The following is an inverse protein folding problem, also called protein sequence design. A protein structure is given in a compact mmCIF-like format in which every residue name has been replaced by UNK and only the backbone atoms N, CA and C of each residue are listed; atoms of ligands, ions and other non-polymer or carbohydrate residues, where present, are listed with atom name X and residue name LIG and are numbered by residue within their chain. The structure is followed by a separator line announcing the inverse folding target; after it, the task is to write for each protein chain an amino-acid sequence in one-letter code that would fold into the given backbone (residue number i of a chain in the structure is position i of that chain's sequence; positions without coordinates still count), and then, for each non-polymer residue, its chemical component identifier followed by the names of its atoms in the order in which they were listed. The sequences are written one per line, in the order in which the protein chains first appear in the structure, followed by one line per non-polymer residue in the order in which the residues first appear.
data_IF_176063265203
#
_entry.id   IF_176063265203
#
_cell.length_a   1.000
_cell.length_b   1.000
_cell.length_c   1.000
_cell.angle_alpha   90.00
_cell.angle_beta   90.00
_cell.angle_gamma   90.00
#
_symmetry.space_group_name_H-M   'P 1'
#
loop_
_entity.id
_entity.type
_entity.pdbx_description
1 polymer ?
#
# COMPACT_ATOMS: atom_id res chain seq x y z
N UNK A 1 -8.21 -63.92 25.69
CA UNK A 1 -8.46 -62.98 24.95
C UNK A 1 -6.90 -62.81 24.59
N UNK A 2 -6.09 -63.41 23.23
CA UNK A 2 -5.04 -63.26 22.69
C UNK A 2 -4.26 -62.36 22.22
N UNK A 3 -3.35 -62.15 22.63
CA UNK A 3 -2.12 -60.76 22.22
C UNK A 3 -2.79 -60.19 20.86
N UNK A 4 -3.08 -61.26 20.00
CA UNK A 4 -3.33 -60.87 18.08
C UNK A 4 -5.03 -60.16 18.06
N UNK A 5 -5.82 -60.88 19.53
CA UNK A 5 -7.34 -59.88 19.42
C UNK A 5 -6.99 -58.94 19.51
N UNK A 6 -6.37 -58.66 20.50
CA UNK A 6 -6.17 -57.12 20.80
C UNK A 6 -5.53 -55.94 19.92
N UNK A 7 -4.49 -56.75 18.72
CA UNK A 7 -4.00 -55.81 18.22
C UNK A 7 -4.87 -55.65 16.78
N UNK A 8 -5.96 -56.43 16.85
CA UNK A 8 -6.62 -56.04 15.64
C UNK A 8 -7.80 -55.01 16.18
N UNK A 9 -8.31 -55.39 17.43
CA UNK A 9 -9.23 -54.38 17.78
C UNK A 9 -8.30 -53.06 17.95
N UNK A 10 -7.69 -52.67 18.08
CA UNK A 10 -6.99 -51.29 18.10
C UNK A 10 -6.77 -50.98 16.36
N UNK A 11 -6.54 -51.59 15.30
CA UNK A 11 -6.63 -51.58 14.39
C UNK A 11 -7.77 -50.75 13.64
N UNK A 12 -8.98 -51.66 13.91
CA UNK A 12 -10.31 -51.15 13.65
C UNK A 12 -11.12 -50.00 14.35
N UNK A 13 -10.57 -49.92 15.64
CA UNK A 13 -11.10 -48.47 16.31
C UNK A 13 -9.70 -47.43 15.95
N UNK A 14 -8.47 -47.32 15.40
CA UNK A 14 -8.34 -46.09 14.48
C UNK A 14 -8.72 -46.47 13.44
N UNK A 15 -9.18 -47.24 12.23
CA UNK A 15 -9.90 -46.92 10.95
C UNK A 15 -11.44 -46.62 11.39
N UNK A 16 -11.84 -46.42 12.47
CA UNK A 16 -12.97 -45.82 12.44
C UNK A 16 -13.41 -44.41 13.16
N UNK A 17 -11.76 -43.83 13.41
CA UNK A 17 -11.53 -42.26 13.69
C UNK A 17 -11.10 -41.20 12.48
N UNK A 18 -10.88 -41.74 11.27
CA UNK A 18 -10.51 -41.17 9.98
C UNK A 18 -11.51 -40.55 9.47
N UNK A 19 -12.85 -40.90 9.30
CA UNK A 19 -13.89 -41.50 8.37
C UNK A 19 -15.41 -40.29 8.81
N UNK A 20 -15.29 -39.50 9.57
CA UNK A 20 -15.79 -38.42 9.39
C UNK A 20 -15.81 -37.12 8.57
N UNK A 21 -15.86 -37.51 7.29
CA UNK A 21 -16.12 -36.51 5.87
C UNK A 21 -17.21 -36.54 5.55
N UNK A 22 -17.96 -35.67 6.72
CA UNK A 22 -19.31 -35.13 5.57
C UNK A 22 -19.10 -33.98 5.03
N UNK A 23 -19.44 -34.34 3.48
CA UNK A 23 -19.70 -33.40 2.00
C UNK A 23 -20.99 -34.04 2.71
N UNK A 24 -22.17 -32.83 2.57
CA UNK A 24 -22.51 -32.23 1.79
C UNK A 24 -22.41 -30.82 1.75
N UNK A 25 -23.05 -29.70 0.73
CA UNK A 25 -23.72 -29.62 -0.32
C UNK A 25 -22.90 -28.56 -1.33
N UNK A 26 -23.87 -28.68 -2.64
CA UNK A 26 -23.28 -27.25 -3.86
C UNK A 26 -24.77 -26.70 -3.77
N UNK A 27 -24.36 -24.93 -3.41
CA UNK A 27 -25.47 -24.06 -3.78
C UNK A 27 -25.58 -23.25 -2.06
N UNK A 28 -24.58 -22.80 -2.20
CA UNK A 28 -25.30 -21.44 -1.61
C UNK A 28 -24.19 -20.20 -1.55
N UNK A 29 -23.96 -19.36 -1.54
CA UNK A 29 -23.00 -18.19 -1.59
C UNK A 29 -22.86 -18.01 -0.31
N UNK A 30 -21.28 -18.06 0.42
CA UNK A 30 -21.44 -17.28 1.23
C UNK A 30 -21.62 -16.10 1.92
N UNK A 31 -22.85 -16.29 2.49
CA UNK A 31 -23.42 -14.87 2.96
C UNK A 31 -22.62 -14.38 4.40
N UNK A 32 -22.03 -13.24 4.28
CA UNK A 32 -21.11 -12.12 5.10
C UNK A 32 -20.79 -13.27 6.11
N UNK A 33 -19.30 -13.42 5.92
CA UNK A 33 -18.42 -13.30 6.96
C UNK A 33 -18.15 -12.06 7.90
N UNK A 34 -19.66 -12.46 8.84
CA UNK A 34 -19.39 -11.46 10.00
C UNK A 34 -17.95 -11.69 10.55
N UNK A 35 -17.16 -10.90 10.21
CA UNK A 35 -15.55 -10.56 10.99
C UNK A 35 -16.14 -10.97 12.54
N UNK A 36 -15.44 -12.55 12.81
CA UNK A 36 -15.90 -12.46 13.94
C UNK A 36 -14.00 -11.60 14.66
N UNK A 37 -14.50 -10.86 15.65
CA UNK A 37 -13.27 -9.97 16.52
C UNK A 37 -13.29 -11.31 17.57
N UNK A 38 -11.80 -11.95 17.49
CA UNK A 38 -11.27 -13.10 18.08
C UNK A 38 -11.02 -11.53 19.43
N UNK A 39 -11.27 -12.03 20.88
CA UNK A 39 -10.82 -11.28 21.65
C UNK A 39 -9.58 -10.77 21.92
N UNK A 40 -8.77 -9.64 21.72
CA UNK A 40 -7.92 -9.09 21.74
C UNK A 40 -6.94 -9.02 22.90
N UNK A 41 -5.99 -9.43 23.07
CA UNK A 41 -5.36 -8.93 24.27
C UNK A 41 -4.66 -8.19 24.88
N UNK A 42 -4.87 -7.18 26.04
CA UNK A 42 -3.99 -6.25 26.16
C UNK A 42 -3.06 -5.87 25.74
N UNK A 43 -2.70 -4.96 24.61
CA UNK A 43 -1.26 -4.50 24.28
C UNK A 43 -1.43 -5.36 22.35
N UNK A 44 -2.36 -5.91 22.23
CA UNK A 44 -2.47 -6.03 20.92
C UNK A 44 -2.36 -5.29 19.78
N UNK A 45 -3.08 -4.39 19.89
CA UNK A 45 -2.98 -2.84 19.22
C UNK A 45 -1.65 -2.43 19.04
N UNK A 46 -1.27 -1.89 19.90
CA UNK A 46 0.35 -1.42 20.31
C UNK A 46 1.52 -2.36 19.06
N UNK A 47 1.22 -3.27 19.91
CA UNK A 47 2.52 -4.64 19.17
C UNK A 47 1.68 -4.37 17.32
N UNK A 48 0.65 -4.46 16.97
CA UNK A 48 0.23 -4.29 15.46
C UNK A 48 0.63 -2.90 14.70
N UNK A 49 0.56 -2.00 15.70
CA UNK A 49 1.21 -0.57 15.29
C UNK A 49 2.61 -0.89 15.06
N UNK A 50 3.42 -1.33 16.33
CA UNK A 50 4.90 -1.38 15.28
C UNK A 50 4.96 -1.92 14.67
N UNK A 51 4.65 -3.09 14.58
CA UNK A 51 4.68 -4.39 13.92
C UNK A 51 4.77 -3.15 12.66
N UNK A 52 3.32 -2.98 12.13
CA UNK A 52 2.77 -2.15 10.67
C UNK A 52 3.96 -0.89 10.69
N UNK A 53 4.56 -0.05 11.91
CA UNK A 53 5.36 1.07 11.64
C UNK A 53 6.89 0.84 10.95
N UNK A 54 7.69 -0.97 11.67
CA UNK A 54 8.63 -1.19 10.85
C UNK A 54 9.13 -1.17 9.86
N UNK A 55 10.35 -0.38 9.70
CA UNK A 55 10.68 -0.38 8.06
C UNK A 55 10.33 0.42 7.57
N UNK A 56 9.67 1.60 8.06
CA UNK A 56 8.87 2.86 7.24
C UNK A 56 9.10 3.85 7.56
N UNK A 57 8.95 4.53 6.41
CA UNK A 57 9.06 6.26 6.55
C UNK A 57 7.90 7.02 6.44
N UNK A 58 7.72 7.62 7.63
CA UNK A 58 5.95 8.90 7.50
C UNK A 58 6.60 9.93 6.22
N UNK A 59 5.56 10.03 5.42
CA UNK A 59 5.49 10.84 4.29
C UNK A 59 5.15 12.11 5.48
N UNK A 60 6.21 13.08 4.56
CA UNK A 60 5.88 14.61 5.04
C UNK A 60 4.62 15.22 4.75
N UNK A 61 3.76 14.91 3.81
CA UNK A 61 2.31 15.22 3.68
C UNK A 61 1.88 14.38 1.81
N UNK A 62 0.65 14.36 2.41
CA UNK A 62 0.34 13.88 1.19
C UNK A 62 -0.67 15.22 -0.16
N UNK A 63 -0.92 15.14 -0.96
CA UNK A 63 -1.94 15.55 -1.71
C UNK A 63 -1.85 15.31 -3.22
N UNK A 64 -3.06 15.87 -3.77
CA UNK A 64 -3.71 15.77 -5.34
C UNK A 64 -3.16 16.90 -6.55
N UNK A 65 -2.62 16.46 -7.48
CA UNK A 65 -2.80 17.61 -8.33
C UNK A 65 -3.54 17.18 -9.74
N UNK A 66 -4.51 18.27 -10.13
CA UNK A 66 -5.24 18.54 -11.57
C UNK A 66 -4.44 18.58 -12.79
N UNK A 67 -4.44 18.09 -13.77
CA UNK A 67 -4.12 18.35 -15.34
C UNK A 67 -5.35 19.66 -15.51
N UNK A 68 -4.75 21.24 -15.97
CA UNK A 68 -5.33 22.16 -16.11
C UNK A 68 -5.03 22.80 -17.36
N UNK A 69 -6.02 23.03 -17.93
CA UNK A 69 -5.53 23.36 -19.64
C UNK A 69 -7.26 23.13 -20.38
N UNK A 70 -7.59 24.24 -21.44
CA UNK A 70 -8.63 24.31 -22.50
C UNK A 70 -8.39 22.72 -23.40
N UNK A 71 -9.05 21.73 -23.81
CA UNK A 71 -9.02 21.23 -25.04
C UNK A 71 -7.64 19.75 -24.57
N UNK A 72 -7.48 19.93 -23.41
CA UNK A 72 -6.80 18.17 -23.02
C UNK A 72 -7.45 16.98 -22.80
N UNK A 73 -6.65 16.19 -23.11
CA UNK A 73 -7.34 14.97 -23.23
C UNK A 73 -7.81 14.56 -21.57
N UNK A 74 -8.59 14.43 -20.79
CA UNK A 74 -9.21 13.93 -19.43
C UNK A 74 -7.82 12.59 -18.90
N UNK A 75 -6.79 13.63 -18.53
CA UNK A 75 -6.02 12.87 -17.58
C UNK A 75 -6.13 12.73 -15.86
N UNK A 76 -6.23 11.52 -15.78
CA UNK A 76 -6.59 11.36 -14.13
C UNK A 76 -5.47 12.11 -13.10
N UNK A 77 -6.28 12.59 -12.51
CA UNK A 77 -5.45 13.37 -11.12
C UNK A 77 -4.10 12.67 -10.68
N UNK A 78 -2.70 13.39 -10.05
CA UNK A 78 -2.00 12.59 -9.63
C UNK A 78 -2.02 12.74 -8.05
N UNK A 79 -2.18 11.50 -7.68
CA UNK A 79 -1.93 11.39 -6.00
C UNK A 79 -0.43 11.50 -5.84
N UNK A 80 -0.20 12.87 -5.19
CA UNK A 80 1.32 13.30 -4.46
C UNK A 80 1.69 12.90 -3.11
N UNK A 81 2.60 11.95 -3.11
CA UNK A 81 3.20 11.53 -1.76
C UNK A 81 4.53 12.71 -1.93
N UNK A 82 4.70 13.31 -0.62
CA UNK A 82 5.82 14.11 -0.20
C UNK A 82 6.46 13.11 0.78
N UNK A 83 8.06 13.01 0.31
CA UNK A 83 8.47 12.64 1.62
C UNK A 83 9.78 13.83 2.04
N UNK A 84 10.40 13.58 3.42
CA UNK A 84 11.25 14.33 3.68
C UNK A 84 12.59 14.53 2.88
N UNK A 85 13.25 15.50 2.79
CA UNK A 85 14.95 15.61 2.02
C UNK A 85 16.19 15.29 3.01
N UNK A 86 16.16 14.25 3.75
CA UNK A 86 16.95 14.13 4.76
C UNK A 86 17.53 12.87 5.16
N UNK A 87 17.88 12.45 6.51
CA UNK A 87 18.05 11.13 6.93
C UNK A 87 16.54 10.03 7.32
N UNK A 88 16.05 10.77 7.54
CA UNK A 88 14.83 10.19 7.90
C UNK A 88 14.21 9.55 7.23
N UNK A 89 13.89 10.14 5.93
CA UNK A 89 13.55 9.22 4.34
C UNK A 89 14.39 8.44 4.19
N UNK A 90 15.75 8.88 3.37
CA UNK A 90 16.56 8.23 3.09
C UNK A 90 17.30 7.45 3.59
N UNK A 91 17.60 7.34 4.80
CA UNK A 91 18.57 6.27 6.01
C UNK A 91 17.78 4.97 5.98
N UNK A 92 16.41 4.94 6.04
CA UNK A 92 15.37 3.57 6.03
C UNK A 92 15.07 3.56 4.08
N UNK A 93 15.26 4.30 3.79
CA UNK A 93 14.67 4.51 2.45
C UNK A 93 15.70 5.00 1.28
N UNK A 94 16.36 4.05 1.16
CA UNK A 94 18.04 4.55 0.44
C UNK A 94 17.69 4.37 -1.00
N UNK A 95 17.03 3.62 -1.66
CA UNK A 95 16.48 3.52 -2.82
C UNK A 95 15.75 4.64 -3.48
N UNK A 96 14.84 5.31 -2.67
CA UNK A 96 14.01 6.96 -2.85
C UNK A 96 14.98 7.97 -3.36
N UNK A 97 16.58 7.53 -2.26
CA UNK A 97 17.65 8.59 -2.60
C UNK A 97 17.91 8.08 -4.37
N UNK A 98 18.46 7.27 -4.48
CA UNK A 98 18.89 6.55 -5.55
C UNK A 98 17.73 7.13 -7.44
N UNK A 99 16.73 6.79 -6.75
CA UNK A 99 15.26 6.93 -7.67
C UNK A 99 15.63 8.53 -8.06
N UNK A 100 15.62 9.00 -7.25
CA UNK A 100 15.69 10.75 -7.28
C UNK A 100 16.96 11.17 -7.89
N UNK A 101 18.10 10.64 -7.26
CA UNK A 101 19.66 10.90 -8.57
C UNK A 101 19.34 10.82 -9.48
N UNK A 102 18.36 9.79 -9.79
CA UNK A 102 18.38 9.28 -11.69
C UNK A 102 17.63 10.25 -12.03
N UNK A 103 16.33 10.34 -11.38
CA UNK A 103 15.54 11.52 -12.11
C UNK A 103 16.21 12.70 -12.60
N UNK A 104 17.57 13.27 -11.63
CA UNK A 104 17.42 14.56 -11.50
C UNK A 104 18.22 14.02 -12.99
N UNK A 105 18.90 13.16 -13.70
CA UNK A 105 20.25 12.72 -14.39
C UNK A 105 19.21 12.98 -15.71
N UNK A 106 18.14 12.12 -15.70
CA UNK A 106 17.70 11.30 -16.71
C UNK A 106 16.11 12.05 -17.18
N UNK A 107 15.62 12.46 -16.36
CA UNK A 107 13.91 12.62 -16.14
C UNK A 107 12.93 11.89 -16.04
N UNK A 108 12.27 12.18 -15.56
CA UNK A 108 10.59 10.90 -15.36
C UNK A 108 10.46 10.12 -16.42
N UNK A 109 10.63 10.43 -17.61
CA UNK A 109 10.42 9.24 -18.54
C UNK A 109 11.18 8.19 -18.89
N UNK A 110 12.76 8.39 -19.14
CA UNK A 110 13.78 7.72 -18.83
C UNK A 110 13.77 7.23 -17.49
N UNK A 111 13.55 7.61 -16.73
CA UNK A 111 13.35 6.30 -15.29
C UNK A 111 12.81 6.01 -15.05
N UNK A 112 11.20 6.13 -15.90
CA UNK A 112 9.74 5.09 -15.57
C UNK A 112 10.93 3.48 -16.51
N UNK A 113 11.37 3.79 -17.83
CA UNK A 113 11.69 2.60 -18.55
C UNK A 113 13.03 2.28 -17.70
N UNK A 114 13.44 2.44 -17.02
CA UNK A 114 14.63 2.00 -16.12
C UNK A 114 14.52 1.28 -15.02
N UNK A 115 13.31 1.79 -14.36
CA UNK A 115 13.35 1.23 -12.54
C UNK A 115 12.08 0.54 -12.78
N UNK A 116 12.08 -1.03 -12.04
CA UNK A 116 10.91 -1.55 -11.95
C UNK A 116 10.43 -1.84 -10.44
N UNK A 117 9.18 -0.98 -9.84
CA UNK A 117 8.76 -1.21 -8.75
C UNK A 117 7.47 -1.66 -8.30
N UNK A 118 7.21 -2.54 -7.23
CA UNK A 118 6.21 -3.28 -7.22
C UNK A 118 5.53 -2.33 -6.24
N UNK A 119 4.08 -2.15 -6.19
CA UNK A 119 3.74 -1.22 -5.50
C UNK A 119 2.11 -2.14 -4.51
N UNK A 120 2.61 -2.11 -3.29
CA UNK A 120 1.26 -2.38 -2.25
C UNK A 120 0.66 -1.48 -1.54
N UNK A 121 -0.63 -1.41 -1.18
CA UNK A 121 -1.54 -0.74 0.11
C UNK A 121 -1.50 -1.65 1.58
N UNK A 122 -1.40 -1.24 2.44
CA UNK A 122 -1.76 -1.88 3.77
C UNK A 122 -2.41 -0.93 4.33
N UNK A 123 -3.54 -0.95 5.48
CA UNK A 123 -3.48 -0.42 6.36
C UNK A 123 -4.12 -1.10 7.14
N UNK A 124 -3.57 0.03 8.69
CA UNK A 124 -4.23 -0.17 10.28
C UNK A 124 -5.43 0.75 10.97
N UNK A 125 -6.43 -0.10 10.68
CA UNK A 125 -7.72 0.73 11.26
C UNK A 125 -7.03 0.82 13.07
N UNK A 126 -7.62 1.72 13.63
CA UNK A 126 -7.42 2.12 14.85
C UNK A 126 -8.29 4.16 15.59
N UNK A 127 -7.78 4.34 16.51
CA UNK A 127 -8.38 5.82 17.11
C UNK A 127 -7.45 6.74 15.88
N UNK A 128 -6.41 6.26 15.45
CA UNK A 128 -5.68 7.15 14.78
C UNK A 128 -5.26 6.22 13.21
N UNK A 129 -6.11 5.74 12.25
CA UNK A 129 -5.57 4.94 11.12
C UNK A 129 -4.63 5.26 10.27
N UNK A 130 -3.75 4.11 9.42
CA UNK A 130 -2.36 4.53 8.91
C UNK A 130 -2.67 3.99 7.63
N UNK A 131 -2.10 4.16 6.62
CA UNK A 131 -2.12 3.84 5.23
C UNK A 131 -0.76 3.83 4.97
N UNK A 132 -0.35 2.81 4.50
CA UNK A 132 1.14 2.34 4.24
C UNK A 132 1.09 1.83 2.62
N UNK A 133 2.13 2.59 1.86
CA UNK A 133 2.49 2.22 0.60
C UNK A 133 3.59 1.65 0.52
N UNK A 134 3.25 0.23 0.36
CA UNK A 134 5.04 -0.26 0.14
C UNK A 134 5.44 -0.46 -1.57
N UNK A 135 6.82 0.00 -1.04
CA UNK A 135 7.80 0.19 -2.45
C UNK A 135 8.33 -0.96 -2.38
N UNK A 136 8.89 -1.98 -3.92
CA UNK A 136 9.99 -2.85 -3.97
C UNK A 136 10.80 -3.22 -4.95
N UNK A 137 11.92 -2.09 -4.98
CA UNK A 137 12.53 -2.33 -5.93
C UNK A 137 13.09 -3.40 -6.70
N UNK A 138 13.37 -3.48 -7.83
CA UNK A 138 13.23 -4.64 -8.27
C UNK A 138 14.53 -4.63 -9.14
N UNK A 139 15.38 -3.88 -9.59
CA UNK A 139 16.27 -3.17 -10.25
C UNK A 139 17.84 -3.27 -10.28
N UNK A 140 18.66 -3.10 -10.97
CA UNK A 140 20.23 -3.27 -10.15
C UNK A 140 20.32 -1.86 -9.86
N UNK A 141 19.37 -0.90 -10.42
CA UNK A 141 19.69 0.87 -10.08
C UNK A 141 18.22 1.43 -10.29
N UNK A 142 17.60 1.75 -9.02
CA UNK A 142 17.70 1.85 -7.58
C UNK A 142 18.27 0.34 -7.54
N UNK A 143 19.06 0.14 -6.64
CA UNK A 143 19.50 -1.35 -5.49
C UNK A 143 18.41 -2.03 -4.77
N UNK A 144 18.52 -3.20 -5.37
CA UNK A 144 17.06 -3.85 -5.00
C UNK A 144 16.75 -3.88 -3.15
N UNK A 145 15.41 -3.13 -2.88
CA UNK A 145 15.23 -3.48 -1.48
C UNK A 145 13.45 -3.36 -1.65
N UNK A 146 13.12 -3.32 -0.29
CA UNK A 146 12.19 -2.76 0.06
C UNK A 146 11.33 -1.59 0.89
N UNK A 147 10.92 -0.30 0.96
CA UNK A 147 10.38 0.56 1.79
C UNK A 147 8.99 0.58 1.92
N UNK A 148 8.31 1.31 3.19
CA UNK A 148 7.11 1.67 3.35
C UNK A 148 7.00 2.77 3.47
N UNK A 149 6.22 3.62 2.59
CA UNK A 149 5.26 5.08 2.75
C UNK A 149 4.41 5.17 4.13
N UNK A 150 4.48 6.04 5.27
CA UNK A 150 3.33 5.51 5.61
C UNK A 150 2.25 6.98 5.88
N UNK A 151 1.17 7.06 5.83
CA UNK A 151 0.55 8.18 5.71
C UNK A 151 -0.62 8.46 7.36
N UNK A 152 -0.74 9.05 7.68
CA UNK A 152 -2.09 9.67 8.89
C UNK A 152 -3.12 9.41 7.44
N UNK A 153 -4.10 8.74 7.88
CA UNK A 153 -5.19 8.00 7.20
C UNK A 153 -6.39 9.60 7.32
N UNK A 154 -6.12 9.82 8.27
CA UNK A 154 -7.57 10.33 8.76
C UNK A 154 -7.34 12.01 8.37
N UNK A 155 -6.02 12.38 8.34
CA UNK A 155 -5.35 13.85 7.70
C UNK A 155 -5.86 13.89 6.44
N UNK A 156 -5.58 12.74 5.69
CA UNK A 156 -6.21 12.91 4.22
C UNK A 156 -7.33 12.37 3.30
N UNK A 157 -8.40 12.29 4.17
CA UNK A 157 -9.78 11.57 4.50
C UNK A 157 -10.27 12.21 2.82
N UNK A 158 -9.90 13.54 2.80
CA UNK A 158 -10.55 14.09 1.56
C UNK A 158 -10.52 13.78 0.07
N UNK A 159 -8.93 13.00 -0.13
CA UNK A 159 -8.36 12.61 -0.82
C UNK A 159 -7.75 11.46 -1.13
N UNK A 160 -8.20 10.34 -0.56
CA UNK A 160 -8.01 8.98 -1.29
C UNK A 160 -8.86 8.33 -1.62
N UNK A 161 -10.12 9.06 -2.07
CA UNK A 161 -11.34 9.06 -3.75
C UNK A 161 -10.70 8.88 -4.86
N UNK A 162 -9.53 9.78 -4.87
CA UNK A 162 -8.71 9.97 -6.11
C UNK A 162 -7.28 8.91 -6.49
N UNK A 163 -7.33 7.71 -5.12
CA UNK A 163 -6.63 6.81 -5.53
C UNK A 163 -6.86 5.47 -5.46
N UNK A 164 -8.10 4.94 -4.46
CA UNK A 164 -8.48 4.29 -4.37
C UNK A 164 -8.80 3.11 -5.52
N UNK A 165 -9.34 3.58 -6.22
CA UNK A 165 -9.64 2.73 -7.64
C UNK A 165 -8.47 2.36 -8.46
N UNK A 166 -6.98 2.74 -7.97
CA UNK A 166 -5.48 2.22 -8.65
C UNK A 166 -5.93 4.07 -9.13
N UNK A 167 -4.63 4.04 -9.94
CA UNK A 167 -4.11 5.17 -10.75
C UNK A 167 -2.75 5.74 -10.70
N UNK A 168 -2.34 6.85 -10.99
CA UNK A 168 -1.02 7.45 -10.40
C UNK A 168 -0.60 7.75 -9.65
N UNK A 169 0.34 7.72 -8.85
CA UNK A 169 1.59 8.14 -7.42
C UNK A 169 2.58 8.60 -7.83
N UNK A 170 2.98 9.81 -7.80
CA UNK A 170 4.03 10.79 -7.69
C UNK A 170 4.27 11.20 -6.18
N UNK A 171 5.88 10.25 -6.67
CA UNK A 171 6.56 10.64 -4.73
C UNK A 171 7.23 11.56 -5.35
N UNK A 172 7.60 12.70 -4.20
CA UNK A 172 8.39 14.01 -4.48
C UNK A 172 8.93 14.26 -3.33
N UNK A 173 9.80 15.63 -2.82
CA UNK A 173 9.83 16.42 -2.17
C UNK A 173 9.39 17.87 -2.09
N UNK A 174 9.53 18.79 -0.94
CA UNK A 174 8.55 19.90 -1.40
C UNK A 174 9.35 20.69 -2.05
N UNK A 175 10.80 20.33 -2.11
CA UNK A 175 11.46 21.32 -2.74
C UNK A 175 11.55 21.55 -3.95
N UNK A 176 11.61 19.72 -4.15
CA UNK A 176 11.51 19.47 -5.83
C UNK A 176 9.99 19.96 -6.61
N UNK A 177 9.13 20.06 -6.13
CA UNK A 177 7.93 19.88 -6.34
C UNK A 177 7.87 21.85 -6.49
N UNK A 178 8.32 22.53 -5.64
CA UNK A 178 8.34 24.40 -5.51
C UNK A 178 9.20 24.68 -6.69
N UNK A 179 10.54 23.81 -6.85
CA UNK A 179 11.36 24.02 -8.07
C UNK A 179 10.95 24.13 -9.53
N UNK A 180 9.49 23.32 -9.84
CA UNK A 180 9.13 22.55 -10.74
C UNK A 180 8.30 23.17 -10.97
N UNK A 181 6.97 23.83 -10.13
CA UNK A 181 6.63 25.17 -10.05
C UNK A 181 6.20 26.31 -10.26
N UNK A 182 7.20 26.66 -9.46
CA UNK A 182 7.86 28.45 -9.48
C UNK A 182 7.86 29.03 -10.49
N UNK A 183 7.92 28.92 -11.53
CA UNK A 183 8.38 29.01 -13.09
C UNK A 183 6.99 29.88 -13.42
N UNK A 184 6.99 31.04 -14.41
CA UNK A 184 6.30 31.40 -14.78
C UNK A 184 5.31 30.43 -16.29
N UNK A 185 4.31 30.76 -16.25
CA UNK A 185 3.92 29.17 -16.95
C UNK A 185 4.57 27.47 -16.65
N UNK A 186 4.69 27.86 -15.64
CA UNK A 186 4.79 25.95 -15.12
C UNK A 186 3.09 25.05 -14.97
N UNK A 187 3.42 23.94 -15.94
CA UNK A 187 2.45 23.29 -15.68
C UNK A 187 1.87 22.26 -15.22
N UNK A 188 1.38 21.45 -15.62
CA UNK A 188 0.51 20.00 -14.81
C UNK A 188 2.18 18.94 -15.13
N UNK A 189 2.32 19.09 -16.49
CA UNK A 189 3.64 18.22 -16.59
C UNK A 189 5.17 18.44 -15.81
N UNK A 190 5.21 20.05 -15.74
CA UNK A 190 6.20 20.01 -15.20
C UNK A 190 6.60 19.54 -13.35
N UNK A 191 5.01 19.31 -12.77
CA UNK A 191 4.86 18.71 -11.54
C UNK A 191 5.19 17.30 -12.35
N UNK A 192 4.53 16.71 -12.56
CA UNK A 192 5.02 15.25 -13.28
C UNK A 192 6.50 14.92 -13.33
N UNK A 193 7.17 15.81 -14.14
CA UNK A 193 8.59 15.75 -14.46
C UNK A 193 9.40 15.78 -12.86
N UNK A 194 8.68 16.29 -12.09
CA UNK A 194 9.22 16.58 -10.31
C UNK A 194 9.35 14.79 -9.56
N UNK A 195 8.78 14.11 -10.16
CA UNK A 195 8.11 12.70 -9.14
C UNK A 195 8.57 11.82 -9.51
N UNK A 196 8.97 10.65 -8.81
CA UNK A 196 9.20 9.34 -9.57
C UNK A 196 7.54 8.64 -9.74
N UNK A 197 7.48 8.82 -10.76
CA UNK A 197 5.99 8.05 -11.14
C UNK A 197 5.70 6.49 -11.01
N UNK A 198 4.55 6.44 -10.19
CA UNK A 198 4.63 4.83 -10.20
C UNK A 198 2.38 4.73 -10.19
N UNK A 199 2.68 3.64 -11.19
CA UNK A 199 1.14 3.11 -11.59
C UNK A 199 1.50 2.00 -10.26
N UNK A 200 -0.58 2.21 -9.97
CA UNK A 200 -1.11 1.27 -8.54
C UNK A 200 -2.07 0.58 -9.12
N UNK A 201 -2.69 -0.75 -8.00
CA UNK A 201 -3.85 -1.10 -8.30
C UNK A 201 -4.78 -0.51 -6.94
N UNK A 202 -5.94 -0.94 -7.84
CA UNK A 202 -7.09 -1.13 -6.76
C UNK A 202 -6.84 -1.28 -5.30
N UNK A 203 -7.28 -0.63 -4.65
CA UNK A 203 -7.11 -0.74 -3.25
C UNK A 203 -7.94 -1.15 -2.04
N UNK A 204 -8.61 -2.64 -2.09
CA UNK A 204 -9.65 -2.98 -1.53
C UNK A 204 -9.24 -2.65 0.36
N UNK A 205 -8.37 -2.76 1.16
CA UNK A 205 -7.81 -1.87 2.00
C UNK A 205 -8.39 -0.34 2.06
N UNK A 206 -7.75 0.54 1.35
CA UNK A 206 -8.19 2.24 1.21
C UNK A 206 -10.18 2.16 0.72
N UNK A 207 -10.45 1.03 0.40
CA UNK A 207 -11.76 1.28 -0.11
C UNK A 207 -12.24 0.79 1.79
N UNK A 208 -12.14 -0.08 2.49
CA UNK A 208 -12.46 -0.50 3.87
C UNK A 208 -12.55 0.63 4.69
N UNK A 209 -11.30 1.41 4.60
CA UNK A 209 -10.90 2.52 5.35
C UNK A 209 -11.95 3.58 5.07
N UNK A 210 -12.10 3.83 3.99
CA UNK A 210 -13.38 5.14 3.92
C UNK A 210 -14.75 4.40 3.76
N UNK A 211 -15.08 3.60 3.79
CA UNK A 211 -16.40 2.65 4.31
C UNK A 211 -16.51 2.98 5.68
N UNK A 212 -15.21 2.46 6.47
CA UNK A 212 -15.66 2.16 8.23
C UNK A 212 -15.18 3.19 8.67
N UNK A 213 -14.34 4.93 8.10
CA UNK A 213 -14.69 6.16 9.00
C UNK A 213 -15.90 6.63 8.09
N UNK A 214 -16.40 6.58 7.29
CA UNK A 214 -17.24 7.44 6.75
C UNK A 214 -16.45 8.49 5.51
N UNK A 215 -15.27 8.45 5.37
CA UNK A 215 -14.70 9.15 4.39
C UNK A 215 -15.39 9.29 2.83
N UNK A 216 -15.22 10.64 2.16
CA UNK A 216 -15.74 11.43 1.06
C UNK A 216 -15.54 9.77 -0.48
N UNK A 217 -16.12 9.64 -1.18
CA UNK A 217 -16.28 8.85 -2.50
C UNK A 217 -16.64 9.69 -3.36
N UNK A 218 -16.98 11.27 -3.47
CA UNK A 218 -17.07 11.74 -4.93
C UNK A 218 -16.59 13.39 -4.41
#
# INVERSE_FOLDING_TARGET
MNREERRRAEREARKNRGRSGSTPSRGQPPQGRLIRKAPYAPGDEERQRQDFLAGTVFAAGAGVAFPEGAGQAPMDALFMIYVHEDERTFGPAPQLREAFAMLDQVGAVALHERITVGTAWSGLAGEQPLVKLKLEFHGPHPAKGSTGLVLLADQYAGIWRHIVGGGMIGITTQERMERATSRPGASFTDGMEACILLGIGTSPVLEQLIDGYGWPRR
#
